data_IF_317479747720
#
_entry.id   IF_317479747720
#
_cell.length_a   1.000
_cell.length_b   1.000
_cell.length_c   1.000
_cell.angle_alpha   90.00
_cell.angle_beta   90.00
_cell.angle_gamma   90.00
#
_symmetry.space_group_name_H-M   'P 1'
#
loop_
_entity.id
_entity.type
_entity.pdbx_description
1 polymer ?
#
# COMPACT_ATOMS: atom_id res chain seq x y z
N UNK A 1 16.59 -18.28 13.37
CA UNK A 1 15.94 -17.39 14.11
C UNK A 1 15.48 -17.43 13.82
N UNK A 2 15.67 -17.48 13.89
CA UNK A 2 15.41 -17.11 13.74
C UNK A 2 15.21 -15.94 13.46
N UNK A 3 15.31 -15.39 13.59
CA UNK A 3 14.93 -15.07 13.52
C UNK A 3 14.87 -13.91 12.77
N UNK A 4 15.39 -13.95 13.43
CA UNK A 4 14.89 -13.13 12.23
C UNK A 4 13.92 -13.95 11.34
N UNK A 5 13.64 -14.59 11.17
CA UNK A 5 13.34 -15.22 10.26
C UNK A 5 12.16 -15.20 10.62
N UNK A 6 11.78 -15.65 11.73
CA UNK A 6 10.11 -15.17 11.75
C UNK A 6 9.32 -14.14 11.26
N UNK A 7 10.54 -13.08 11.69
CA UNK A 7 9.95 -11.91 10.71
C UNK A 7 9.85 -11.69 9.22
N UNK A 8 10.58 -12.35 8.61
CA UNK A 8 10.33 -12.61 7.67
C UNK A 8 9.53 -13.13 6.90
N UNK A 9 8.93 -14.06 8.08
CA UNK A 9 7.49 -15.11 7.51
C UNK A 9 6.33 -13.93 7.59
N UNK A 10 6.29 -12.80 8.49
CA UNK A 10 5.32 -11.70 8.48
C UNK A 10 5.86 -10.62 7.81
N UNK A 11 7.19 -10.63 6.80
CA UNK A 11 7.11 -9.55 6.10
C UNK A 11 5.84 -9.45 4.66
N UNK A 12 5.73 -8.50 4.06
CA UNK A 12 5.23 -8.46 3.45
C UNK A 12 5.72 -7.18 2.09
N UNK A 13 5.79 -6.97 1.01
CA UNK A 13 6.27 -5.82 0.18
C UNK A 13 4.80 -5.20 -0.48
N UNK A 14 5.12 -4.21 -0.64
CA UNK A 14 3.65 -3.65 -1.28
C UNK A 14 3.27 -4.01 -2.69
N UNK A 15 3.97 -4.93 -3.53
CA UNK A 15 3.30 -5.47 -3.95
C UNK A 15 3.07 -7.17 -4.17
N UNK A 16 2.70 -7.42 -2.80
CA UNK A 16 2.29 -8.51 -2.67
C UNK A 16 0.82 -8.38 -1.87
N UNK A 17 -0.06 -6.91 -1.62
CA UNK A 17 -0.76 -6.27 -1.02
C UNK A 17 -1.68 -7.10 -2.46
N UNK A 18 -2.61 -7.41 -1.91
CA UNK A 18 -4.00 -7.79 -2.58
C UNK A 18 -5.04 -6.21 -3.12
N UNK A 19 -4.85 -6.26 -4.22
CA UNK A 19 -5.54 -4.98 -5.18
C UNK A 19 -6.66 -4.26 -4.70
N UNK A 20 -7.36 -4.71 -3.28
CA UNK A 20 -8.10 -3.49 -2.89
C UNK A 20 -7.92 -2.54 -2.14
N UNK A 21 -8.33 -1.71 -1.72
CA UNK A 21 -7.87 -0.52 -1.28
C UNK A 21 -7.73 -1.08 0.67
N UNK A 22 -8.76 -1.52 0.61
CA UNK A 22 -8.87 -2.17 2.32
C UNK A 22 -7.79 -3.02 2.42
N UNK A 23 -7.01 -3.86 1.93
CA UNK A 23 -6.01 -4.61 2.41
C UNK A 23 -4.75 -3.48 1.91
N UNK A 24 -4.50 -2.57 1.17
CA UNK A 24 -3.59 -1.26 1.18
C UNK A 24 -4.17 -0.85 2.36
N UNK A 25 -4.75 -0.47 3.06
CA UNK A 25 -4.77 0.69 4.17
C UNK A 25 -4.29 -0.68 5.43
N UNK A 26 -4.93 -1.61 5.64
CA UNK A 26 -4.13 -2.52 6.95
C UNK A 26 -2.70 -2.80 6.39
N UNK A 27 -2.09 -3.05 5.25
CA UNK A 27 -0.64 -2.96 5.14
C UNK A 27 -0.11 -1.83 5.84
N UNK A 28 -0.30 -0.76 5.00
CA UNK A 28 0.21 0.64 5.36
C UNK A 28 -0.04 1.15 7.31
N UNK A 29 -1.17 0.83 7.74
CA UNK A 29 -1.46 0.83 8.65
C UNK A 29 -0.46 -0.18 9.67
N UNK A 30 -0.08 -1.24 9.67
CA UNK A 30 0.41 -2.18 9.70
C UNK A 30 2.71 -1.42 10.03
N UNK A 31 2.56 -1.07 8.99
CA UNK A 31 3.62 -0.53 8.11
C UNK A 31 4.10 0.91 8.78
N UNK A 32 2.69 1.30 9.51
CA UNK A 32 2.90 2.95 10.55
C UNK A 32 2.96 2.64 11.79
N UNK A 33 3.16 1.44 12.46
CA UNK A 33 3.54 0.94 14.00
C UNK A 33 2.27 0.72 14.53
N UNK A 34 0.97 0.33 13.46
CA UNK A 34 -0.81 0.45 14.24
C UNK A 34 -1.03 1.86 13.96
N UNK A 35 -0.36 2.69 13.77
CA UNK A 35 -1.54 3.95 13.48
C UNK A 35 -1.96 3.69 12.04
N UNK A 36 -3.48 4.20 12.20
CA UNK A 36 -4.33 3.87 11.33
C UNK A 36 -3.89 5.40 10.03
N UNK A 37 -3.88 4.28 8.80
CA UNK A 37 -3.73 5.16 7.55
C UNK A 37 -4.94 5.08 6.96
N UNK A 38 -5.50 5.95 6.02
CA UNK A 38 -6.59 6.33 5.53
C UNK A 38 -6.14 7.09 4.35
N UNK A 39 -7.59 6.43 3.19
CA UNK A 39 -7.29 7.35 2.19
C UNK A 39 -8.02 8.84 2.32
N UNK A 40 -6.85 9.92 1.92
CA UNK A 40 -7.38 11.18 2.02
C UNK A 40 -8.35 11.91 0.94
N UNK A 41 -7.79 11.48 -0.30
CA UNK A 41 -8.44 11.10 -1.65
C UNK A 41 -7.97 10.32 -2.74
N UNK A 42 -8.68 10.73 -3.89
CA UNK A 42 -8.32 9.92 -4.73
C UNK A 42 -8.74 10.64 -6.16
N UNK A 43 -8.17 10.33 -7.39
CA UNK A 43 -8.32 11.02 -8.32
C UNK A 43 -7.63 10.35 -9.80
N UNK A 44 -8.48 10.50 -10.85
CA UNK A 44 -7.93 9.79 -12.01
C UNK A 44 -6.72 10.60 -12.60
N UNK A 45 -5.71 10.39 -12.84
CA UNK A 45 -4.74 11.10 -13.45
C UNK A 45 -4.45 11.56 -14.98
N UNK A 46 -4.18 11.91 -15.77
CA UNK A 46 -3.77 12.06 -17.42
C UNK A 46 -3.60 11.16 -18.19
N UNK A 47 -3.23 10.06 -17.57
CA UNK A 47 -3.19 9.10 -18.28
C UNK A 47 -4.34 7.62 -18.10
N UNK A 48 -5.21 8.15 -17.26
CA UNK A 48 -6.33 7.26 -16.95
C UNK A 48 -6.28 6.61 -15.49
N UNK A 49 -5.06 7.08 -15.02
CA UNK A 49 -4.87 6.00 -13.53
C UNK A 49 -5.39 6.52 -12.72
N UNK A 50 -6.59 5.71 -11.50
CA UNK A 50 -6.89 6.50 -10.30
C UNK A 50 -5.29 6.09 -9.49
N UNK A 51 -5.43 7.42 -8.91
CA UNK A 51 -4.26 7.03 -7.73
C UNK A 51 -5.06 7.90 -6.35
N UNK A 52 -4.37 6.95 -5.06
CA UNK A 52 -4.87 7.20 -4.08
C UNK A 52 -4.18 7.76 -3.04
N UNK A 53 -4.69 8.86 -2.91
CA UNK A 53 -3.76 9.56 -1.70
C UNK A 53 -3.77 9.38 -0.26
N UNK A 54 -2.94 8.98 0.26
CA UNK A 54 -2.92 8.36 1.87
C UNK A 54 -2.30 9.17 2.92
N UNK A 55 -3.06 9.09 3.79
CA UNK A 55 -2.80 10.07 4.77
C UNK A 55 -1.29 9.92 5.41
N UNK A 56 -0.77 8.95 5.19
CA UNK A 56 0.69 8.73 5.45
C UNK A 56 1.66 10.16 4.32
N UNK A 57 0.62 10.93 3.40
CA UNK A 57 1.24 11.26 2.50
C UNK A 57 1.98 11.00 1.05
N UNK A 58 1.74 9.61 0.86
CA UNK A 58 2.47 9.15 0.05
C UNK A 58 1.16 8.65 -1.03
N UNK A 59 1.27 8.49 -2.32
CA UNK A 59 0.15 8.29 -3.06
C UNK A 59 0.40 7.24 -3.96
N UNK A 60 -0.65 6.50 -3.96
CA UNK A 60 -0.27 4.68 -4.74
C UNK A 60 -1.49 4.27 -5.52
N UNK A 61 -0.71 3.68 -6.50
CA UNK A 61 -1.87 3.20 -7.41
C UNK A 61 -1.47 1.81 -7.89
N UNK A 62 -3.05 1.13 -8.45
CA UNK A 62 -2.20 -0.49 -9.29
C UNK A 62 -1.46 -0.21 -10.20
N UNK A 63 -0.42 -1.45 -10.91
CA UNK A 63 0.04 -0.78 -11.82
C UNK A 63 -0.64 -1.88 -13.17
N UNK A 64 0.14 -1.93 -14.57
CA UNK A 64 -0.78 -2.95 -15.33
C UNK A 64 -0.81 -4.04 -14.51
N UNK A 65 -0.05 -4.85 -13.70
CA UNK A 65 -0.46 -6.12 -13.55
C UNK A 65 -1.63 -6.04 -11.88
N UNK A 66 -1.88 -5.17 -11.79
CA UNK A 66 -2.74 -4.94 -9.98
C UNK A 66 -1.77 -4.96 -9.28
N UNK A 67 -0.80 -4.72 -9.51
CA UNK A 67 0.18 -4.63 -8.11
C UNK A 67 0.17 -3.57 -7.61
N UNK A 68 0.67 -2.92 -5.97
CA UNK A 68 0.39 -1.92 -5.53
C UNK A 68 1.50 -0.95 -6.13
N UNK A 69 1.90 0.25 -6.06
CA UNK A 69 3.17 0.95 -6.12
C UNK A 69 3.07 1.95 -5.84
N UNK A 70 3.75 2.42 -5.42
CA UNK A 70 3.85 4.21 -4.93
C UNK A 70 4.25 4.76 -5.99
N UNK A 71 3.10 6.04 -6.51
CA UNK A 71 3.19 7.06 -7.29
C UNK A 71 4.24 8.31 -7.42
N UNK A 72 4.84 8.00 -8.33
CA UNK A 72 6.06 9.00 -8.50
C UNK A 72 5.53 10.43 -9.13
#
# INVERSE_FOLDING_TARGET
MSQAFVKESDEQWLHDVPATLNALIVYLTRENNGIRVYEKSNYVNATGMLIHHMSNGLRYNLDKDSKWEITL
#
